data_IF_330891348782
#
_entry.id   IF_330891348782
#
_cell.length_a   1.000
_cell.length_b   1.000
_cell.length_c   1.000
_cell.angle_alpha   90.00
_cell.angle_beta   90.00
_cell.angle_gamma   90.00
#
_symmetry.space_group_name_H-M   'P 1'
#
loop_
_entity.id
_entity.type
_entity.pdbx_description
1 polymer ?
#
# COMPACT_ATOMS: atom_id res chain seq x y z
N UNK A 1 16.44 -18.06 -23.48
CA UNK A 1 15.86 -17.08 -22.16
C UNK A 1 16.11 -17.71 -21.13
N UNK A 2 16.97 -16.82 -19.84
CA UNK A 2 17.35 -16.80 -18.86
C UNK A 2 16.32 -17.45 -18.13
N UNK A 3 16.70 -18.35 -16.73
CA UNK A 3 15.39 -18.57 -15.66
C UNK A 3 15.56 -16.76 -14.75
N UNK A 4 16.17 -16.35 -15.04
CA UNK A 4 15.61 -15.02 -14.40
C UNK A 4 14.44 -14.09 -14.49
N UNK A 5 14.09 -14.17 -15.73
CA UNK A 5 12.72 -13.57 -15.95
C UNK A 5 10.88 -14.43 -16.02
N UNK A 6 11.42 -15.83 -15.14
CA UNK A 6 10.29 -16.26 -15.81
C UNK A 6 8.94 -15.97 -14.51
N UNK A 7 7.85 -15.30 -14.85
CA UNK A 7 6.88 -14.81 -14.13
C UNK A 7 6.72 -16.00 -13.15
N UNK A 8 6.90 -17.24 -13.24
CA UNK A 8 6.36 -18.28 -12.27
C UNK A 8 7.28 -18.03 -11.33
N UNK A 9 7.86 -17.28 -11.20
CA UNK A 9 8.21 -16.74 -9.98
C UNK A 9 8.21 -15.31 -9.20
N UNK A 10 7.22 -14.95 -9.71
CA UNK A 10 6.05 -14.06 -8.93
C UNK A 10 5.03 -14.53 -8.22
N UNK A 11 4.52 -14.45 -7.40
CA UNK A 11 3.16 -14.19 -6.57
C UNK A 11 2.98 -12.95 -6.10
N UNK A 12 1.49 -12.28 -6.17
CA UNK A 12 0.81 -11.63 -6.23
C UNK A 12 0.10 -11.66 -4.92
N UNK A 13 0.18 -10.13 -4.04
CA UNK A 13 -0.70 -10.19 -3.20
C UNK A 13 -1.49 -9.21 -2.82
N UNK A 14 -2.91 -9.34 -2.64
CA UNK A 14 -4.13 -8.14 -2.79
C UNK A 14 -5.09 -8.50 -1.53
N UNK A 15 -4.54 -6.98 -0.74
CA UNK A 15 -5.25 -7.04 0.99
C UNK A 15 -6.33 -6.47 -0.11
N UNK A 16 -7.24 -7.25 0.32
CA UNK A 16 -9.10 -5.97 0.40
C UNK A 16 -9.83 -5.95 1.75
N UNK A 17 -10.76 -4.86 1.74
CA UNK A 17 -11.45 -4.46 2.75
C UNK A 17 -12.55 -3.50 2.01
N UNK A 18 -13.83 -3.84 2.31
CA UNK A 18 -14.92 -3.58 1.46
C UNK A 18 -14.62 -3.09 -0.08
N UNK A 19 -14.20 -3.94 -0.84
CA UNK A 19 -14.03 -3.75 -2.39
C UNK A 19 -15.20 -3.57 -2.79
N UNK A 20 -15.44 -2.55 -3.64
CA UNK A 20 -16.70 -2.09 -4.61
C UNK A 20 -16.02 -3.59 -6.13
N UNK A 21 -17.08 -4.44 -5.96
CA UNK A 21 -17.17 -5.59 -7.12
C UNK A 21 -17.10 -5.38 -8.42
N UNK A 22 -17.21 -4.07 -8.97
CA UNK A 22 -16.75 -3.32 -9.87
C UNK A 22 -15.23 -3.31 -10.08
N UNK A 23 -14.44 -3.38 -9.25
CA UNK A 23 -13.03 -3.59 -9.43
C UNK A 23 -12.51 -4.75 -9.28
N UNK A 24 -13.36 -5.73 -9.30
CA UNK A 24 -13.24 -7.44 -10.30
C UNK A 24 -12.54 -7.67 -11.16
N UNK A 25 -13.08 -6.69 -12.73
CA UNK A 25 -12.80 -6.57 -13.85
C UNK A 25 -10.72 -6.38 -13.80
N UNK A 26 -10.05 -5.31 -12.54
CA UNK A 26 -8.57 -5.25 -12.59
C UNK A 26 -8.17 -6.28 -12.02
N UNK A 27 -8.78 -6.96 -11.33
CA UNK A 27 -7.98 -8.36 -10.69
C UNK A 27 -7.89 -9.64 -12.14
N UNK A 28 -8.19 -9.87 -12.74
CA UNK A 28 -7.65 -10.45 -14.46
C UNK A 28 -6.88 -10.10 -14.81
N UNK A 29 -6.04 -8.78 -14.76
CA UNK A 29 -5.15 -8.69 -15.39
C UNK A 29 -3.76 -9.63 -14.35
N UNK A 30 -4.04 -10.11 -13.21
CA UNK A 30 -3.21 -11.05 -12.97
C UNK A 30 -3.23 -12.87 -13.23
N UNK A 31 -3.96 -12.47 -14.21
CA UNK A 31 -4.47 -14.50 -14.17
C UNK A 31 -2.86 -15.75 -14.78
N UNK A 32 -2.24 -14.70 -15.08
CA UNK A 32 -0.91 -15.52 -15.71
C UNK A 32 0.09 -15.23 -14.14
N UNK A 33 -0.32 -15.11 -12.74
CA UNK A 33 0.47 -15.07 -11.80
C UNK A 33 -0.02 -15.97 -10.67
N UNK A 34 0.55 -16.27 -9.97
CA UNK A 34 -0.30 -17.04 -8.49
C UNK A 34 -0.53 -15.70 -7.64
N UNK A 35 -1.91 -15.57 -7.39
CA UNK A 35 -2.41 -14.35 -6.83
C UNK A 35 -2.75 -15.24 -5.32
N UNK A 36 -2.84 -14.67 -4.69
CA UNK A 36 -3.14 -14.81 -3.00
C UNK A 36 -4.18 -13.48 -2.63
N UNK A 37 -4.95 -13.73 -1.74
CA UNK A 37 -6.64 -12.55 -1.45
C UNK A 37 -6.10 -12.84 -0.01
N UNK A 38 -6.22 -11.86 0.10
CA UNK A 38 -6.90 -11.47 1.94
C UNK A 38 -7.97 -10.33 1.97
N UNK A 39 -9.71 -11.00 2.43
CA UNK A 39 -10.30 -10.03 2.60
C UNK A 39 -10.71 -9.63 4.24
N UNK A 40 -11.08 -8.76 4.22
CA UNK A 40 -11.21 -8.29 5.26
C UNK A 40 -12.78 -7.60 6.15
N UNK A 41 -13.50 -8.07 4.91
CA UNK A 41 -14.93 -7.41 4.97
C UNK A 41 -16.00 -8.80 5.24
N UNK A 42 -15.46 -10.31 5.22
CA UNK A 42 -16.86 -11.00 5.39
C UNK A 42 -17.05 -11.22 3.73
N UNK A 43 -16.62 -10.52 3.20
CA UNK A 43 -17.49 -10.57 1.46
C UNK A 43 -17.36 -12.19 0.95
N UNK A 44 -18.20 -12.84 1.28
CA UNK A 44 -18.32 -14.01 0.42
C UNK A 44 -18.80 -14.31 -0.95
N UNK A 45 -19.81 -13.29 -1.31
CA UNK A 45 -20.04 -13.13 -2.83
C UNK A 45 -19.09 -12.56 -3.63
N UNK A 46 -18.47 -11.51 -2.98
CA UNK A 46 -17.28 -11.52 -3.30
C UNK A 46 -16.16 -12.62 -3.67
N UNK A 47 -15.38 -13.43 -2.66
CA UNK A 47 -14.96 -14.55 -2.62
C UNK A 47 -15.37 -15.50 -3.72
N UNK A 48 -16.74 -15.34 -4.07
CA UNK A 48 -17.44 -16.58 -5.18
C UNK A 48 -17.62 -16.20 -6.58
N UNK A 49 -17.51 -14.78 -6.43
CA UNK A 49 -17.32 -13.94 -7.77
C UNK A 49 -15.60 -13.91 -8.41
N UNK A 50 -14.50 -13.88 -7.47
CA UNK A 50 -13.62 -14.15 -8.10
C UNK A 50 -12.94 -15.35 -8.08
N UNK A 51 -13.41 -16.55 -7.19
CA UNK A 51 -13.24 -18.11 -7.36
C UNK A 51 -13.73 -18.24 -8.49
N UNK A 52 -14.83 -18.01 -8.99
CA UNK A 52 -15.86 -18.47 -10.36
C UNK A 52 -14.50 -18.14 -11.52
N UNK A 53 -14.16 -16.89 -11.32
CA UNK A 53 -13.97 -15.74 -12.67
C UNK A 53 -12.17 -16.40 -12.99
N UNK A 54 -11.39 -16.57 -11.77
CA UNK A 54 -10.02 -16.69 -11.50
C UNK A 54 -9.49 -17.77 -11.05
N UNK A 55 -8.88 -18.76 -12.06
CA UNK A 55 -7.98 -20.02 -11.82
C UNK A 55 -6.88 -19.78 -11.14
N UNK A 56 -6.01 -18.79 -11.41
CA UNK A 56 -5.21 -18.34 -10.49
C UNK A 56 -4.57 -17.90 -8.89
N UNK A 57 -5.77 -17.74 -8.34
CA UNK A 57 -5.88 -17.23 -7.21
C UNK A 57 -6.05 -18.89 -6.24
N UNK A 58 -4.61 -19.32 -5.64
CA UNK A 58 -4.04 -20.37 -5.06
C UNK A 58 -4.30 -19.99 -3.54
N UNK A 59 -4.87 -18.99 -2.98
CA UNK A 59 -5.50 -18.94 -1.68
C UNK A 59 -5.96 -17.76 -1.82
N UNK A 60 -7.05 -17.85 -0.63
CA UNK A 60 -8.61 -16.50 -0.22
C UNK A 60 -8.58 -16.85 1.04
N UNK A 61 -8.12 -16.14 1.56
CA UNK A 61 -8.51 -15.76 3.26
C UNK A 61 -9.11 -14.45 3.87
N UNK A 62 -10.42 -14.90 4.17
CA UNK A 62 -11.22 -14.22 5.03
C UNK A 62 -10.87 -14.23 6.49
N UNK A 63 -10.81 -12.83 7.07
CA UNK A 63 -11.20 -12.08 8.13
C UNK A 63 -12.70 -11.89 8.19
N UNK A 64 -13.52 -11.88 9.30
CA UNK A 64 -14.40 -10.74 9.69
C UNK A 64 -14.43 -9.51 10.26
N UNK A 65 -13.15 -9.12 10.64
CA UNK A 65 -12.66 -7.58 11.15
C UNK A 65 -11.46 -7.30 10.13
N UNK A 66 -11.74 -6.12 10.00
CA UNK A 66 -10.37 -5.20 9.36
C UNK A 66 -8.97 -4.75 10.40
N UNK A 67 -8.25 -5.73 10.10
CA UNK A 67 -6.79 -5.43 10.84
C UNK A 67 -5.82 -4.55 10.47
N UNK A 68 -5.79 -3.66 9.46
CA UNK A 68 -5.05 -2.92 8.63
C UNK A 68 -4.32 -3.71 7.65
N UNK A 69 -4.01 -2.21 7.09
CA UNK A 69 -2.86 -2.94 5.82
C UNK A 69 -1.78 -3.55 5.74
N UNK A 70 -1.00 -2.50 6.64
CA UNK A 70 0.32 -3.43 7.15
C UNK A 70 0.25 -5.41 7.82
N UNK A 71 -0.64 -5.39 8.69
CA UNK A 71 -1.07 -6.83 9.36
C UNK A 71 -1.51 -7.46 8.43
N UNK A 72 -2.17 -7.40 7.26
CA UNK A 72 -2.93 -7.42 6.29
C UNK A 72 -1.89 -8.03 5.36
N UNK A 73 -0.89 -7.41 4.74
CA UNK A 73 0.16 -7.92 3.89
C UNK A 73 1.25 -8.61 4.62
N UNK A 74 1.68 -8.17 5.98
CA UNK A 74 2.65 -9.55 6.33
C UNK A 74 2.02 -10.82 6.87
N UNK A 75 0.82 -11.13 6.71
CA UNK A 75 0.09 -12.51 6.70
C UNK A 75 -0.23 -12.43 5.07
N UNK A 76 -0.41 -11.94 4.26
CA UNK A 76 -0.20 -12.79 2.92
C UNK A 76 1.05 -13.09 2.82
N UNK A 77 2.13 -12.16 3.23
CA UNK A 77 3.68 -12.54 2.84
C UNK A 77 3.98 -13.88 3.57
N UNK A 78 3.24 -14.64 4.48
CA UNK A 78 3.71 -15.87 5.12
C UNK A 78 3.44 -16.98 4.20
N UNK A 79 2.56 -16.68 3.17
CA UNK A 79 2.20 -17.71 2.32
C UNK A 79 2.47 -17.52 1.00
N UNK A 80 3.72 -16.51 0.66
CA UNK A 80 4.25 -16.44 -0.44
C UNK A 80 6.03 -17.21 -0.86
N UNK A 81 6.02 -17.96 -1.26
CA UNK A 81 6.81 -19.05 -1.20
C UNK A 81 7.54 -18.82 -2.69
N UNK A 82 7.19 -17.97 -3.57
CA UNK A 82 8.28 -17.39 -4.96
C UNK A 82 9.19 -16.54 -4.52
N UNK A 83 10.16 -16.45 -5.37
CA UNK A 83 11.17 -15.65 -4.83
C UNK A 83 10.98 -14.14 -5.08
N UNK A 84 10.00 -13.66 -6.28
CA UNK A 84 9.26 -12.20 -5.68
C UNK A 84 7.82 -12.14 -5.66
N UNK A 85 7.98 -11.10 -4.73
CA UNK A 85 6.17 -10.62 -4.62
C UNK A 85 5.95 -9.23 -5.19
N UNK A 86 4.78 -9.45 -5.76
CA UNK A 86 4.01 -8.09 -6.71
C UNK A 86 2.75 -7.99 -5.07
N UNK A 87 3.36 -6.68 -4.73
CA UNK A 87 2.46 -6.16 -4.00
C UNK A 87 1.70 -5.02 -4.76
N UNK A 88 0.16 -5.04 -4.64
CA UNK A 88 -1.20 -4.28 -4.86
C UNK A 88 -2.34 -4.05 -4.47
N UNK A 89 -3.41 -3.09 -4.98
CA UNK A 89 -4.33 -2.93 -4.55
C UNK A 89 -5.43 -2.93 -6.26
N UNK A 90 -6.80 -3.40 -4.98
CA UNK A 90 -7.88 -3.90 -6.14
C UNK A 90 -7.72 -2.89 -7.35
N UNK A 91 -7.60 -0.92 -6.73
CA UNK A 91 -7.84 0.06 -7.83
C UNK A 91 -6.24 0.24 -8.59
N UNK A 92 -5.52 -0.46 -8.57
CA UNK A 92 -4.24 -0.27 -9.50
C UNK A 92 -4.70 -0.93 -11.01
N UNK A 93 -4.21 -0.76 -12.23
CA UNK A 93 -4.01 -1.41 -12.96
C UNK A 93 -2.80 -1.16 -13.82
N UNK A 94 -2.06 -2.21 -14.12
CA UNK A 94 -1.07 -2.81 -14.38
C UNK A 94 -0.68 -3.37 -15.55
N UNK A 95 -0.19 -3.72 -16.59
CA UNK A 95 -0.79 -4.63 -17.68
C UNK A 95 0.78 -5.45 -17.45
N UNK A 96 1.31 -6.65 -18.00
CA UNK A 96 1.55 -7.38 -17.61
C UNK A 96 3.45 -7.44 -18.23
N UNK A 97 3.55 -6.78 -19.30
CA UNK A 97 5.15 -5.44 -19.72
C UNK A 97 5.14 -5.21 -18.84
N UNK A 98 4.24 -4.44 -17.94
CA UNK A 98 5.19 -3.33 -17.23
C UNK A 98 5.73 -4.15 -15.95
N UNK A 99 4.99 -5.35 -15.67
CA UNK A 99 5.19 -6.47 -14.81
C UNK A 99 6.72 -6.73 -14.81
N UNK A 100 6.71 -7.36 -16.14
CA UNK A 100 8.62 -7.90 -16.99
C UNK A 100 9.05 -6.82 -16.61
N UNK A 101 9.12 -5.98 -16.99
CA UNK A 101 9.66 -4.89 -16.82
C UNK A 101 10.25 -4.10 -15.31
N UNK A 102 9.40 -4.52 -14.18
CA UNK A 102 9.79 -4.53 -12.64
C UNK A 102 10.73 -5.30 -12.90
N UNK A 103 10.18 -6.85 -13.21
CA UNK A 103 11.24 -8.21 -12.87
C UNK A 103 12.90 -7.54 -13.31
N UNK A 104 12.75 -7.33 -14.65
CA UNK A 104 13.92 -6.96 -15.57
C UNK A 104 14.67 -5.93 -14.87
N UNK A 105 14.31 -5.07 -14.03
CA UNK A 105 14.93 -4.15 -13.17
C UNK A 105 15.43 -4.19 -11.89
N UNK A 106 14.80 -5.11 -11.22
CA UNK A 106 14.95 -5.56 -9.77
C UNK A 106 16.57 -6.40 -10.38
N UNK A 107 16.89 -7.27 -11.19
CA UNK A 107 17.75 -7.84 -11.98
C UNK A 107 19.10 -6.85 -12.10
N UNK A 108 18.57 -6.01 -12.89
CA UNK A 108 19.71 -5.29 -13.64
C UNK A 108 20.54 -4.24 -12.34
N UNK A 109 19.63 -3.78 -11.38
CA UNK A 109 20.18 -2.87 -10.83
C UNK A 109 21.32 -3.51 -8.84
N UNK A 110 22.22 -3.78 -8.53
CA UNK A 110 22.59 -4.28 -7.38
C UNK A 110 22.13 -3.93 -6.20
N UNK A 111 21.94 -4.85 -5.57
CA UNK A 111 20.97 -4.53 -4.43
C UNK A 111 19.69 -3.99 -4.55
N UNK A 112 19.34 -4.12 -5.39
CA UNK A 112 17.61 -3.91 -5.54
C UNK A 112 16.96 -4.84 -4.71
N UNK A 113 16.20 -4.16 -4.11
CA UNK A 113 15.16 -4.84 -3.32
C UNK A 113 13.86 -4.57 -3.85
N UNK A 114 13.46 -3.60 -3.82
CA UNK A 114 11.98 -2.84 -4.55
C UNK A 114 12.46 -2.65 -5.64
N UNK A 115 11.14 -2.17 -6.70
CA UNK A 115 11.13 -2.05 -8.28
C UNK A 115 9.34 -1.34 -8.15
N UNK A 116 9.44 -0.36 -8.05
CA UNK A 116 7.92 0.03 -8.52
C UNK A 116 7.72 0.57 -9.47
N UNK A 117 6.32 0.66 -10.01
CA UNK A 117 6.15 1.43 -11.61
C UNK A 117 5.88 2.74 -11.18
N UNK A 118 5.63 3.07 -12.43
CA UNK A 118 5.90 4.85 -12.44
C UNK A 118 4.18 4.94 -12.30
N UNK A 119 3.56 5.58 -11.11
CA UNK A 119 2.45 5.75 -11.22
C UNK A 119 1.43 6.94 -11.76
N UNK A 120 0.61 7.16 -12.41
CA UNK A 120 -0.32 7.94 -12.95
C UNK A 120 0.82 8.91 -13.36
N UNK A 121 1.66 9.28 -13.76
CA UNK A 121 2.74 10.13 -14.25
C UNK A 121 2.91 10.02 -15.57
N UNK A 122 2.72 11.19 -16.37
CA UNK A 122 3.04 11.71 -17.79
C UNK A 122 4.15 11.54 -17.94
N UNK A 123 5.19 10.93 -17.97
CA UNK A 123 7.16 11.26 -18.18
C UNK A 123 7.04 10.68 -19.48
N UNK A 124 8.03 11.12 -20.53
CA UNK A 124 8.37 10.57 -21.93
C UNK A 124 9.82 9.77 -21.05
N UNK A 125 9.78 10.03 -20.08
CA UNK A 125 11.11 9.24 -19.82
C UNK A 125 11.42 7.51 -19.42
N UNK A 126 11.91 7.22 -19.90
CA UNK A 126 11.84 5.46 -19.73
C UNK A 126 13.38 4.91 -18.58
N UNK A 127 13.98 6.41 -17.88
CA UNK A 127 14.85 5.70 -17.37
C UNK A 127 14.51 4.86 -16.00
N UNK A 128 15.51 4.18 -14.97
CA UNK A 128 15.29 3.63 -14.17
C UNK A 128 15.89 4.43 -12.94
N UNK A 129 15.17 4.70 -11.91
CA UNK A 129 15.55 5.88 -10.92
C UNK A 129 15.69 5.39 -9.55
N UNK A 130 16.81 5.63 -8.93
CA UNK A 130 17.09 5.16 -7.19
C UNK A 130 16.13 6.22 -6.47
N UNK A 131 15.50 5.53 -5.59
CA UNK A 131 14.39 6.63 -5.14
C UNK A 131 14.35 6.52 -3.49
N UNK A 132 14.11 7.08 -2.65
CA UNK A 132 14.21 6.93 -1.15
C UNK A 132 12.97 6.12 -0.67
N UNK A 133 11.88 6.77 -1.30
CA UNK A 133 10.20 6.53 -1.18
C UNK A 133 9.94 5.92 -2.46
N UNK A 134 8.81 5.04 -1.96
CA UNK A 134 7.60 4.66 -3.19
C UNK A 134 6.65 4.37 -2.42
N UNK A 135 5.42 4.30 -3.09
CA UNK A 135 4.23 4.40 -2.48
C UNK A 135 4.10 2.54 -2.19
N UNK A 136 3.04 2.74 -1.48
CA UNK A 136 2.70 0.97 -0.50
C UNK A 136 1.56 0.55 -1.36
N UNK A 137 1.09 1.03 -2.77
CA UNK A 137 0.15 1.15 -3.12
C UNK A 137 0.11 -0.15 -4.51
N UNK A 138 1.59 -0.28 -4.90
CA UNK A 138 1.88 -1.33 -5.95
C UNK A 138 3.58 -1.27 -6.06
N UNK A 139 4.17 -2.44 -5.95
CA UNK A 139 5.82 -2.40 -6.21
C UNK A 139 6.02 -4.30 -5.83
N UNK A 140 7.20 -4.54 -7.07
CA UNK A 140 7.89 -5.98 -7.22
C UNK A 140 8.89 -5.58 -5.92
N UNK A 141 8.94 -7.00 -5.08
CA UNK A 141 10.22 -6.43 -3.98
C UNK A 141 10.96 -8.23 -4.18
N UNK A 142 12.04 -8.68 -3.28
CA UNK A 142 12.47 -9.72 -3.13
C UNK A 142 12.22 -10.15 -1.88
N UNK A 143 11.23 -11.48 -1.26
CA UNK A 143 10.61 -11.89 -0.96
C UNK A 143 11.70 -12.53 0.44
N UNK A 144 12.70 -12.90 -0.08
CA UNK A 144 14.06 -13.19 1.20
C UNK A 144 14.62 -11.97 1.35
N UNK A 145 15.36 -11.06 1.12
CA UNK A 145 15.30 -9.57 1.35
C UNK A 145 14.24 -8.69 2.32
N UNK A 146 13.33 -8.74 1.92
CA UNK A 146 12.44 -8.13 2.43
C UNK A 146 11.49 -8.51 4.01
N UNK A 147 11.56 -10.03 3.95
CA UNK A 147 11.67 -10.64 4.87
C UNK A 147 12.64 -10.46 5.90
N UNK A 148 13.86 -10.23 5.93
CA UNK A 148 15.07 -10.00 6.60
C UNK A 148 14.85 -9.03 7.36
N UNK A 149 13.79 -8.09 6.77
CA UNK A 149 13.68 -6.25 7.18
C UNK A 149 12.28 -6.26 8.05
N UNK A 150 11.27 -6.98 8.50
CA UNK A 150 10.43 -7.70 8.50
C UNK A 150 9.42 -6.79 8.32
N UNK A 151 9.14 -6.79 6.83
CA UNK A 151 8.30 -6.13 5.60
C UNK A 151 7.50 -4.93 6.21
N UNK A 152 6.22 -5.04 6.72
CA UNK A 152 5.72 -3.79 7.57
C UNK A 152 5.62 -3.88 8.57
N UNK A 153 5.98 -2.60 9.43
CA UNK A 153 5.46 -2.45 11.13
C UNK A 153 3.79 -2.70 11.11
N UNK A 154 3.56 -3.06 11.93
CA UNK A 154 1.81 -3.78 12.22
C UNK A 154 1.75 -2.75 13.26
N UNK A 155 2.53 -1.78 13.80
CA UNK A 155 1.75 -0.75 14.24
C UNK A 155 1.19 0.46 13.60
N UNK A 156 1.59 0.48 12.42
CA UNK A 156 0.96 1.55 11.30
C UNK A 156 -0.22 0.25 10.91
N UNK A 157 -1.60 0.88 11.07
CA UNK A 157 -3.01 0.35 10.80
C UNK A 157 -3.00 0.90 8.90
N UNK A 158 -2.85 1.62 8.93
CA UNK A 158 -3.18 2.04 7.39
C UNK A 158 -2.20 3.26 7.21
N UNK A 159 -1.57 3.57 6.19
CA UNK A 159 -1.12 4.72 6.10
C UNK A 159 0.78 4.35 6.47
N UNK A 160 1.70 5.28 6.11
CA UNK A 160 2.79 5.72 6.85
C UNK A 160 3.89 3.83 6.87
N UNK A 161 3.02 3.55 6.81
CA UNK A 161 3.82 1.40 6.68
C UNK A 161 5.01 1.13 5.50
N UNK A 162 4.25 2.19 4.42
CA UNK A 162 5.76 1.92 3.55
C UNK A 162 6.77 3.21 3.40
N UNK A 163 6.21 4.63 4.13
CA UNK A 163 7.19 5.44 4.06
C UNK A 163 8.24 4.87 5.27
N UNK A 164 8.08 3.93 6.71
CA UNK A 164 8.79 3.56 7.57
C UNK A 164 9.45 2.47 7.14
N UNK A 165 9.20 1.41 5.87
CA UNK A 165 10.20 0.31 5.09
C UNK A 165 10.82 0.89 4.33
N UNK A 166 10.16 1.99 3.62
CA UNK A 166 11.19 2.41 2.59
C UNK A 166 12.75 3.15 3.99
N UNK A 167 11.99 3.95 4.64
CA UNK A 167 13.19 4.50 5.67
C UNK A 167 13.70 3.29 6.91
N UNK A 168 13.40 1.75 6.64
CA UNK A 168 14.07 0.95 6.83
C UNK A 168 15.24 -0.16 5.56
N UNK A 169 14.30 0.57 4.80
CA UNK A 169 15.64 -0.29 3.86
C UNK A 169 16.95 1.07 3.44
N UNK A 170 16.46 2.18 3.45
CA UNK A 170 17.66 3.56 3.22
C UNK A 170 18.56 3.12 4.62
N UNK A 171 18.70 2.84 5.50
CA UNK A 171 19.54 2.71 6.38
C UNK A 171 20.89 1.47 6.51
N UNK A 172 20.19 0.50 5.01
CA UNK A 172 20.86 -0.54 4.45
C UNK A 172 22.08 -0.34 3.11
N UNK A 173 22.27 -1.41 2.55
CA UNK A 173 23.07 -1.62 1.65
C UNK A 173 21.84 -1.79 0.12
N UNK A 174 20.90 -1.70 0.23
CA UNK A 174 19.67 -2.30 -0.29
C UNK A 174 18.84 -0.82 -1.25
N UNK A 175 18.53 -0.32 -2.42
CA UNK A 175 17.87 -0.07 -2.94
C UNK A 175 16.62 -0.13 -3.37
N UNK A 176 15.94 1.08 -3.62
CA UNK A 176 14.47 0.94 -3.92
C UNK A 176 14.47 1.70 -5.46
N UNK A 177 13.96 1.46 -6.17
CA UNK A 177 13.93 2.13 -8.30
C UNK A 177 12.33 2.07 -8.09
N UNK A 178 12.48 3.24 -9.33
CA UNK A 178 11.31 3.51 -9.81
C UNK A 178 11.65 3.05 -11.24
N UNK A 179 11.13 2.00 -11.92
CA UNK A 179 11.38 1.86 -12.93
C UNK A 179 10.07 2.78 -14.24
N UNK A 180 10.19 3.80 -15.00
CA UNK A 180 9.80 4.31 -15.54
C UNK A 180 8.92 3.79 -17.03
N UNK A 181 9.71 2.94 -17.14
CA UNK A 181 9.08 1.54 -18.17
C UNK A 181 8.25 0.76 -18.21
N UNK A 182 7.75 1.17 -17.03
CA UNK A 182 6.90 -0.12 -16.01
C UNK A 182 5.70 1.24 -15.45
N UNK A 183 4.62 1.15 -16.18
CA UNK A 183 3.59 1.79 -16.21
C UNK A 183 2.50 1.34 -15.34
N UNK A 184 2.01 2.01 -14.21
CA UNK A 184 0.78 1.60 -13.27
C UNK A 184 -0.29 2.77 -13.77
N UNK A 185 -1.52 2.53 -13.61
CA UNK A 185 -2.46 3.52 -13.04
C UNK A 185 -3.23 3.47 -12.12
N UNK A 186 -3.33 4.35 -10.87
CA UNK A 186 -4.02 3.92 -9.58
C UNK A 186 -5.06 5.18 -9.56
N UNK A 187 -5.92 4.65 -9.63
CA UNK A 187 -7.48 4.65 -9.59
C UNK A 187 -7.92 5.70 -8.33
N UNK A 188 -7.05 6.03 -6.83
CA UNK A 188 -6.93 6.49 -6.11
C UNK A 188 -8.03 6.66 -5.19
N UNK A 189 -7.95 5.95 -4.33
CA UNK A 189 -8.89 5.61 -2.99
C UNK A 189 -10.43 5.51 -3.51
N UNK A 190 -10.49 4.21 -4.53
CA UNK A 190 -11.53 3.42 -4.97
C UNK A 190 -11.33 1.91 -4.37
N UNK A 191 -10.58 1.45 -3.73
CA UNK A 191 -9.70 0.19 -2.92
C UNK A 191 -11.09 -0.50 -2.01
N UNK A 192 -11.77 0.85 -1.50
CA UNK A 192 -12.80 0.37 -0.71
C UNK A 192 -13.72 1.55 -0.83
N UNK A 193 -15.51 1.11 -0.79
CA UNK A 193 -16.41 2.04 -0.67
C UNK A 193 -16.01 3.31 0.51
N UNK A 194 -16.12 4.03 -0.50
CA UNK A 194 -16.54 5.71 0.53
C UNK A 194 -17.08 5.98 0.86
N UNK A 195 -17.15 5.90 2.46
CA UNK A 195 -18.39 6.84 3.53
C UNK A 195 -18.00 7.10 4.41
N UNK A 196 -18.68 7.81 5.33
CA UNK A 196 -17.86 8.33 6.40
C UNK A 196 -17.09 7.58 7.61
N UNK A 197 -17.47 6.43 7.94
CA UNK A 197 -16.55 6.06 8.69
C UNK A 197 -15.57 4.63 7.50
N UNK A 198 -15.22 4.66 6.27
CA UNK A 198 -13.65 4.82 5.86
C UNK A 198 -13.38 5.91 5.43
N UNK A 199 -13.56 7.03 5.28
CA UNK A 199 -13.04 8.07 5.72
C UNK A 199 -12.76 8.72 7.40
N UNK A 200 -13.73 8.20 8.39
CA UNK A 200 -12.97 8.49 9.34
C UNK A 200 -11.35 7.79 9.66
N UNK A 201 -11.57 6.38 9.02
CA UNK A 201 -10.46 5.62 9.48
C UNK A 201 -9.29 5.99 9.09
N UNK A 202 -9.61 6.39 7.18
CA UNK A 202 -8.38 7.16 6.75
C UNK A 202 -7.61 8.15 7.23
N UNK A 203 -8.21 9.48 7.77
CA UNK A 203 -7.75 10.34 8.14
C UNK A 203 -7.26 9.75 9.53
N UNK A 204 -7.83 9.50 10.54
CA UNK A 204 -7.53 9.77 11.98
C UNK A 204 -5.70 8.48 11.80
N UNK A 205 -6.04 7.27 10.69
CA UNK A 205 -4.81 6.53 10.55
C UNK A 205 -4.00 7.23 10.23
N UNK A 206 -3.67 8.03 9.18
CA UNK A 206 -3.25 8.41 8.61
C UNK A 206 -2.13 9.75 9.46
N UNK A 207 -2.96 10.45 10.21
CA UNK A 207 -2.66 11.16 11.19
C UNK A 207 -1.89 11.00 12.24
N UNK A 208 -2.61 9.44 12.52
CA UNK A 208 -1.97 8.89 13.62
C UNK A 208 -0.27 8.05 13.45
N UNK A 209 -0.21 7.83 11.85
CA UNK A 209 1.29 7.07 11.72
C UNK A 209 1.63 8.23 11.18
N UNK A 210 1.78 9.10 10.84
CA UNK A 210 2.68 10.83 10.90
C UNK A 210 3.35 10.74 12.12
N UNK A 211 2.59 10.64 13.34
CA UNK A 211 2.91 10.78 14.56
C UNK A 211 3.76 9.66 15.22
N UNK A 212 3.48 8.50 14.95
CA UNK A 212 4.13 7.02 15.50
C UNK A 212 5.68 7.36 14.26
N UNK A 213 5.41 7.62 12.96
CA UNK A 213 6.87 7.59 12.32
C UNK A 213 7.86 8.55 13.09
N UNK A 214 7.55 9.72 12.92
CA UNK A 214 7.99 10.87 13.59
C UNK A 214 8.77 10.64 14.83
N UNK A 215 8.17 9.62 15.89
CA UNK A 215 8.21 9.32 17.13
C UNK A 215 9.36 8.25 16.35
N UNK A 216 9.24 7.00 16.02
CA UNK A 216 10.32 6.60 15.89
C UNK A 216 11.31 6.62 15.31
N UNK A 217 11.53 7.80 14.44
CA UNK A 217 13.00 8.54 13.84
C UNK A 217 13.38 9.74 14.99
N UNK A 218 12.81 9.65 16.30
CA UNK A 218 13.06 10.62 16.92
C UNK A 218 13.00 12.19 16.56
N UNK A 219 12.17 12.40 15.59
CA UNK A 219 11.98 13.37 15.12
C UNK A 219 10.36 14.10 15.74
N UNK A 220 9.88 13.57 16.75
CA UNK A 220 8.75 14.19 17.00
C UNK A 220 8.42 15.57 17.12
N UNK A 221 9.81 16.18 17.90
CA UNK A 221 9.62 17.71 17.92
C UNK A 221 9.37 18.51 17.02
N UNK A 222 9.75 17.82 15.87
CA UNK A 222 9.15 18.49 14.63
C UNK A 222 7.42 18.86 14.54
N UNK A 223 6.66 18.37 14.79
CA UNK A 223 5.34 18.07 14.47
C UNK A 223 4.56 18.68 15.69
N UNK A 224 5.00 18.61 16.93
CA UNK A 224 4.73 19.70 18.14
C UNK A 224 3.00 19.30 17.87
N UNK A 225 2.54 18.24 18.61
CA UNK A 225 1.02 17.60 18.93
C UNK A 225 0.21 18.67 19.35
N UNK A 226 0.30 19.39 20.55
CA UNK A 226 -0.53 20.39 21.24
C UNK A 226 -0.81 21.72 20.10
N UNK A 227 0.15 21.84 19.75
CA UNK A 227 0.06 22.77 18.19
C UNK A 227 -0.95 22.52 17.10
N UNK A 228 -0.55 21.56 16.81
CA UNK A 228 -1.51 20.80 15.49
C UNK A 228 -2.68 20.44 15.96
N UNK A 229 -3.22 20.69 17.13
CA UNK A 229 -4.53 20.08 17.99
C UNK A 229 -5.03 21.51 17.75
N UNK A 230 -4.28 22.56 17.82
CA UNK A 230 -5.04 23.90 18.12
C UNK A 230 -5.23 24.82 16.39
N UNK A 231 -4.35 24.30 15.69
CA UNK A 231 -4.37 24.80 14.21
C UNK A 231 -5.19 23.54 13.67
N UNK A 232 -5.49 22.63 13.81
CA UNK A 232 -6.89 21.70 13.66
C UNK A 232 -8.55 21.96 13.96
N UNK A 233 -8.06 22.51 15.18
CA UNK A 233 -9.81 23.39 15.68
C UNK A 233 -9.82 24.37 15.09
N UNK A 234 -8.79 25.53 14.50
CA UNK A 234 -9.03 26.86 14.10
C UNK A 234 -9.51 26.60 12.61
N UNK A 235 -8.88 25.18 11.98
CA UNK A 235 -9.70 24.95 10.94
C UNK A 235 -10.72 24.34 10.89
N UNK A 236 -11.21 23.56 11.47
CA UNK A 236 -12.41 22.91 11.39
C UNK A 236 -13.46 24.29 11.58
N UNK A 237 -13.41 25.29 12.41
CA UNK A 237 -14.43 26.11 12.84
C UNK A 237 -13.81 26.99 11.46
N UNK A 238 -12.92 27.96 10.41
CA UNK A 238 -13.11 28.12 9.51
C UNK A 238 -13.73 27.22 8.38
N UNK A 239 -13.49 25.89 8.57
CA UNK A 239 -14.01 25.40 7.06
C UNK A 239 -15.40 24.71 7.29
N UNK A 240 -16.13 25.03 8.85
CA UNK A 240 -17.51 24.82 9.06
C UNK A 240 -17.92 26.21 8.37
N UNK A 241 -17.54 27.40 9.20
CA UNK A 241 -18.15 28.89 8.29
C UNK A 241 -17.85 29.32 6.76
N UNK A 242 -17.55 28.37 6.39
CA UNK A 242 -16.91 28.57 4.61
C UNK A 242 -17.53 27.61 4.17
N UNK A 243 -18.74 26.60 4.83
CA UNK A 243 -19.48 25.19 4.43
C UNK A 243 -18.84 24.54 3.69
N UNK A 244 -17.52 24.13 4.28
CA UNK A 244 -16.38 23.14 3.38
C UNK A 244 -16.56 22.26 4.66
N UNK A 245 -17.86 21.33 4.70
CA UNK A 245 -18.37 20.21 5.61
C UNK A 245 -17.21 18.86 5.82
N UNK A 246 -16.76 18.72 5.02
CA UNK A 246 -15.76 17.51 4.15
C UNK A 246 -14.40 17.49 4.51
N UNK A 247 -13.73 18.96 4.65
CA UNK A 247 -12.95 19.64 5.57
C UNK A 247 -12.84 19.88 6.91
N UNK A 248 -13.90 20.42 7.34
CA UNK A 248 -14.11 19.99 8.33
C UNK A 248 -14.06 18.92 9.28
N UNK A 249 -14.67 17.91 8.99
CA UNK A 249 -14.47 16.42 9.21
C UNK A 249 -13.41 15.97 9.54
N UNK A 250 -12.64 16.26 8.02
CA UNK A 250 -10.84 15.86 7.96
C UNK A 250 -10.39 16.37 9.41
N UNK A 251 -10.49 17.62 9.67
CA UNK A 251 -9.75 18.18 10.91
C UNK A 251 -10.14 17.75 12.05
N UNK A 252 -11.22 16.95 12.28
CA UNK A 252 -11.67 16.40 13.59
C UNK A 252 -11.07 15.33 14.06
N UNK A 253 -11.49 14.75 12.53
CA UNK A 253 -10.35 13.13 12.42
C UNK A 253 -8.82 12.90 12.53
N UNK A 254 -8.35 14.51 12.63
CA UNK A 254 -6.79 14.71 12.68
C UNK A 254 -6.81 15.09 13.94
N UNK A 255 -7.28 15.40 14.70
CA UNK A 255 -7.41 15.89 15.76
C UNK A 255 -7.39 14.49 16.88
N UNK A 256 -8.70 13.48 16.30
CA UNK A 256 -8.45 11.94 17.02
C UNK A 256 -7.28 11.45 16.54
N UNK A 257 -6.95 11.50 15.20
CA UNK A 257 -5.42 10.77 15.22
C UNK A 257 -4.36 10.82 15.79
N UNK A 258 -4.00 11.95 16.84
CA UNK A 258 -3.04 12.85 17.08
C UNK A 258 -3.55 12.45 18.70
N UNK A 259 -4.94 12.24 19.19
CA UNK A 259 -5.00 11.97 20.71
C UNK A 259 -5.17 10.40 20.80
N UNK A 260 -4.87 9.50 19.70
CA UNK A 260 -4.66 8.46 19.42
C UNK A 260 -3.55 7.98 19.52
N UNK A 261 -2.61 8.90 19.21
CA UNK A 261 -1.25 8.84 19.48
C UNK A 261 -0.44 8.86 20.73
N UNK A 262 -1.28 10.23 21.61
CA UNK A 262 -0.83 10.56 22.76
C UNK A 262 -1.36 9.42 23.98
N UNK A 263 -2.48 8.97 23.78
CA UNK A 263 -3.21 7.78 24.64
C UNK A 263 -2.81 6.60 24.25
N UNK A 264 -1.68 6.41 23.39
CA UNK A 264 -1.37 4.69 23.09
C UNK A 264 -0.78 3.77 24.62
#
# INVERSE_FOLDING_TARGET
MSKKNNLKNITVILPLYKTPHALIKNIKQYNNLKLIILDQSNDHELKRKLLTKNTNIIKYIIFDKNIGFAKSCNHLLKNVTSKYCLLTQADIVINLKSIKELLKSIHKIDNCIISAPNLNKSTKSTNIKIVDNVIGANFLFDVKKIKKLKFFDEKFFLYWEDVDLCHRINNTKYKIIINNKAKAKHLSSKSSHNNLNTFFIRNINFKFGEYLYFNKINKLKKIKPLRQIFTNLIYFLTNLLSLKFLKSLQNIAYILGIFKFVFR
#
